data_IF_471309996485
#
_entry.id   IF_471309996485
#
_cell.length_a   1.000
_cell.length_b   1.000
_cell.length_c   1.000
_cell.angle_alpha   90.00
_cell.angle_beta   90.00
_cell.angle_gamma   90.00
#
_symmetry.space_group_name_H-M   'P 1'
#
loop_
_entity.id
_entity.type
_entity.pdbx_description
1 polymer ?
#
# COMPACT_ATOMS: atom_id res chain seq x y z
N UNK A 1 -4.62 -5.10 60.17
CA UNK A 1 -5.57 -5.28 60.58
C UNK A 1 -6.58 -5.42 59.28
N UNK A 2 -7.32 -6.23 58.82
CA UNK A 2 -7.94 -6.78 57.32
C UNK A 2 -9.20 -6.23 57.41
N UNK A 3 -9.87 -5.67 56.48
CA UNK A 3 -11.11 -5.69 56.49
C UNK A 3 -11.99 -4.42 56.01
N UNK A 4 -12.06 -4.19 54.67
CA UNK A 4 -13.68 -4.66 53.83
C UNK A 4 -14.35 -3.84 53.96
N UNK A 5 -15.24 -2.95 52.22
CA UNK A 5 -16.30 -2.75 52.09
C UNK A 5 -16.50 -2.21 50.49
N UNK A 6 -16.33 -3.30 49.48
CA UNK A 6 -17.49 -3.54 49.40
C UNK A 6 -18.83 -2.99 49.23
N UNK A 7 -19.10 -2.54 47.53
CA UNK A 7 -20.31 -2.32 46.66
C UNK A 7 -20.76 -0.33 47.31
N UNK A 8 -20.88 0.20 46.10
CA UNK A 8 -22.05 0.75 45.61
C UNK A 8 -22.32 0.64 44.20
N UNK A 9 -23.08 -0.53 43.87
CA UNK A 9 -23.26 -0.25 42.27
C UNK A 9 -24.31 1.04 42.21
N UNK A 10 -24.45 2.33 41.55
CA UNK A 10 -25.43 3.61 40.86
C UNK A 10 -24.92 3.56 39.93
N UNK A 11 -25.18 3.05 38.27
CA UNK A 11 -26.11 3.39 37.79
C UNK A 11 -26.05 5.06 37.54
N UNK A 12 -25.21 4.57 36.08
CA UNK A 12 -25.07 5.42 34.82
C UNK A 12 -25.30 4.76 33.48
N UNK A 13 -25.96 4.26 33.22
CA UNK A 13 -27.09 4.84 32.19
C UNK A 13 -26.27 6.18 31.26
N UNK A 14 -25.09 5.21 30.96
CA UNK A 14 -23.93 6.09 29.76
C UNK A 14 -24.20 5.88 28.53
N UNK A 15 -24.68 5.88 27.55
CA UNK A 15 -24.96 5.33 26.24
C UNK A 15 -25.33 4.71 25.64
N UNK A 16 -26.57 3.53 26.01
CA UNK A 16 -27.22 3.59 25.15
C UNK A 16 -27.98 4.88 24.39
N UNK A 17 -27.91 4.81 22.79
CA UNK A 17 -28.02 5.80 21.99
C UNK A 17 -27.24 6.81 21.67
N UNK A 18 -25.85 6.24 20.95
CA UNK A 18 -25.04 6.73 20.13
C UNK A 18 -25.19 6.33 18.60
N UNK A 19 -26.63 6.06 18.20
CA UNK A 19 -26.75 5.65 16.75
C UNK A 19 -26.52 7.13 16.04
N UNK A 20 -25.76 7.76 16.08
CA UNK A 20 -24.71 8.24 15.05
C UNK A 20 -24.78 7.49 13.80
N UNK A 21 -25.60 7.14 13.06
CA UNK A 21 -25.13 6.69 11.87
C UNK A 21 -24.24 7.61 11.22
N UNK A 22 -22.83 6.79 11.44
CA UNK A 22 -21.65 7.25 10.41
C UNK A 22 -22.29 6.95 8.50
N UNK A 23 -22.49 7.95 8.43
CA UNK A 23 -23.09 7.89 6.69
C UNK A 23 -21.64 7.43 6.05
N UNK A 24 -21.46 6.21 5.82
CA UNK A 24 -20.71 5.63 5.84
C UNK A 24 -20.36 6.28 3.69
N UNK A 25 -19.32 7.04 3.42
CA UNK A 25 -19.18 7.06 2.40
C UNK A 25 -18.94 6.21 1.63
N UNK A 26 -19.79 6.41 0.51
CA UNK A 26 -19.49 5.65 -1.13
C UNK A 26 -18.71 5.07 -1.44
N UNK A 27 -17.60 4.57 -1.14
CA UNK A 27 -16.45 3.86 -2.03
C UNK A 27 -16.74 3.83 -3.29
N UNK A 28 -16.44 4.28 -4.64
CA UNK A 28 -16.47 4.25 -6.18
C UNK A 28 -15.85 3.26 -6.20
N UNK A 29 -15.80 2.18 -7.15
CA UNK A 29 -14.83 1.37 -7.13
C UNK A 29 -15.68 0.93 -8.59
N UNK A 30 -14.98 -0.50 -9.08
CA UNK A 30 -15.22 -1.56 -10.48
C UNK A 30 -15.64 -2.75 -10.11
N UNK A 31 -16.84 -3.49 -9.95
CA UNK A 31 -16.69 -4.84 -9.57
C UNK A 31 -15.77 -5.90 -10.55
N UNK A 32 -15.38 -6.71 -10.18
CA UNK A 32 -14.63 -7.77 -11.11
C UNK A 32 -15.55 -8.24 -11.96
N UNK A 33 -14.80 -9.00 -13.24
CA UNK A 33 -15.03 -9.55 -14.09
C UNK A 33 -16.55 -10.74 -14.13
N UNK A 34 -17.75 -10.83 -14.52
CA UNK A 34 -19.12 -11.07 -14.06
C UNK A 34 -19.39 -11.15 -12.87
N UNK A 35 -18.98 -10.63 -11.92
CA UNK A 35 -19.95 -9.94 -10.40
C UNK A 35 -20.76 -9.25 -10.52
N UNK A 36 -20.92 -8.01 -11.74
CA UNK A 36 -22.05 -7.75 -12.01
C UNK A 36 -23.70 -8.67 -12.27
N UNK A 37 -23.50 -9.80 -12.72
CA UNK A 37 -24.46 -10.80 -13.05
C UNK A 37 -24.99 -11.23 -11.99
N UNK A 38 -24.35 -11.22 -10.55
CA UNK A 38 -24.90 -12.03 -9.30
C UNK A 38 -25.63 -11.46 -8.79
N UNK A 39 -26.15 -10.46 -9.26
CA UNK A 39 -27.25 -9.99 -8.55
C UNK A 39 -26.86 -9.21 -7.29
N UNK A 40 -25.80 -8.77 -6.83
CA UNK A 40 -25.26 -8.34 -5.52
C UNK A 40 -26.25 -7.62 -4.89
N UNK A 41 -26.12 -7.25 -3.74
CA UNK A 41 -26.64 -6.02 -2.92
C UNK A 41 -25.68 -4.81 -2.52
N UNK A 42 -25.93 -3.56 -2.88
CA UNK A 42 -25.03 -2.52 -2.43
C UNK A 42 -24.10 -2.46 -1.53
N UNK A 43 -24.69 -3.42 -0.52
CA UNK A 43 -23.52 -3.37 0.47
C UNK A 43 -22.28 -4.47 0.41
N UNK A 44 -23.33 -5.44 -0.25
CA UNK A 44 -21.93 -6.10 -1.00
C UNK A 44 -21.18 -5.97 -1.85
N UNK A 45 -21.50 -4.85 -2.79
CA UNK A 45 -20.32 -3.93 -3.60
C UNK A 45 -19.74 -3.21 -2.66
N UNK A 46 -19.95 -2.52 -2.04
CA UNK A 46 -19.68 -1.47 -1.19
C UNK A 46 -18.23 -2.34 -0.09
N UNK A 47 -18.39 -3.31 0.32
CA UNK A 47 -17.47 -4.28 0.85
C UNK A 47 -16.21 -4.76 -0.23
N UNK A 48 -16.53 -5.03 -1.77
CA UNK A 48 -16.12 -5.41 -2.48
C UNK A 48 -14.92 -4.11 -3.11
N UNK A 49 -15.47 -3.10 -3.09
CA UNK A 49 -14.71 -1.67 -3.61
C UNK A 49 -13.63 -1.44 -2.34
N UNK A 50 -13.92 -1.27 -1.10
CA UNK A 50 -13.20 -1.74 0.25
C UNK A 50 -12.10 -2.08 0.46
N UNK A 51 -12.41 -3.99 0.05
CA UNK A 51 -11.57 -5.11 0.05
C UNK A 51 -10.53 -4.26 -1.31
N UNK A 52 -10.94 -4.25 -2.11
CA UNK A 52 -10.13 -3.57 -4.19
C UNK A 52 -9.40 -2.21 -3.13
N UNK A 53 -9.64 -1.41 -2.57
CA UNK A 53 -9.07 -0.08 -2.54
C UNK A 53 -7.92 -0.53 -1.61
N UNK A 54 -7.94 -1.40 -0.20
CA UNK A 54 -6.83 -1.96 0.38
C UNK A 54 -5.80 -2.63 0.32
N UNK A 55 -6.65 -3.25 -0.63
CA UNK A 55 -5.76 -4.20 -1.66
C UNK A 55 -4.71 -3.30 -2.86
N UNK A 56 -5.43 -2.62 -3.02
CA UNK A 56 -4.80 -1.80 -4.36
C UNK A 56 -3.35 -0.93 -3.83
N UNK A 57 -3.94 -0.33 -2.71
CA UNK A 57 -2.49 0.20 -1.41
C UNK A 57 -1.74 -0.68 -1.25
N UNK A 58 -1.68 -1.67 -0.78
CA UNK A 58 -0.72 -2.51 -0.63
C UNK A 58 0.02 -3.02 -1.61
N UNK A 59 -0.59 -3.47 -2.91
CA UNK A 59 0.24 -3.49 -4.13
C UNK A 59 1.11 -2.31 -4.51
N UNK A 60 0.49 -1.25 -4.54
CA UNK A 60 1.46 0.00 -4.64
C UNK A 60 2.53 -0.12 -4.29
N UNK A 61 2.47 -0.20 -2.77
CA UNK A 61 3.63 -0.22 -1.77
C UNK A 61 4.68 -1.36 -2.12
N UNK A 62 4.27 -2.81 -2.14
CA UNK A 62 5.27 -3.92 -2.72
C UNK A 62 5.48 -3.27 -4.43
N UNK A 63 4.56 -2.88 -5.14
CA UNK A 63 5.59 -2.79 -6.21
C UNK A 63 6.58 -1.47 -6.06
N UNK A 64 6.47 -0.75 -5.51
CA UNK A 64 7.51 0.80 -5.49
C UNK A 64 8.64 -0.07 -4.77
N UNK A 65 8.74 -0.93 -3.41
CA UNK A 65 9.40 -1.71 -3.22
C UNK A 65 10.33 -2.54 -4.08
N UNK A 66 9.95 -3.43 -5.27
CA UNK A 66 10.56 -3.96 -5.92
C UNK A 66 11.27 -2.97 -7.17
N UNK A 67 10.43 -2.21 -7.64
CA UNK A 67 11.22 -0.74 -8.50
C UNK A 67 12.34 -0.72 -8.07
N UNK A 68 12.35 -0.37 -6.77
CA UNK A 68 13.85 -0.13 -5.74
C UNK A 68 15.05 -0.72 -5.56
N UNK A 69 14.29 -2.10 -5.35
CA UNK A 69 15.38 -3.14 -5.41
C UNK A 69 15.77 -3.54 -6.70
N UNK A 70 14.96 -3.70 -7.88
CA UNK A 70 15.99 -4.36 -9.22
C UNK A 70 16.32 -2.25 -9.15
N UNK A 71 16.53 -1.44 -9.07
CA UNK A 71 17.28 -0.35 -9.50
C UNK A 71 18.59 -0.82 -8.92
N UNK A 72 18.77 -0.76 -7.32
CA UNK A 72 19.94 -1.48 -6.78
C UNK A 72 20.49 -2.46 -7.10
N UNK A 73 19.91 -3.60 -7.73
CA UNK A 73 20.34 -4.83 -8.45
C UNK A 73 21.39 -4.24 -9.47
N UNK A 74 20.57 -3.67 -10.86
CA UNK A 74 21.06 -2.71 -11.85
C UNK A 74 22.39 -2.50 -11.55
N UNK A 75 22.10 -1.18 -10.26
CA UNK A 75 23.75 -0.43 -10.26
C UNK A 75 24.61 -1.50 -9.32
N UNK A 76 24.34 -2.32 -8.53
CA UNK A 76 25.38 -3.41 -8.35
C UNK A 76 25.94 -4.04 -9.16
N UNK A 77 25.08 -4.56 -9.48
CA UNK A 77 25.27 -5.11 -11.37
C UNK A 77 26.43 -4.47 -12.06
N UNK A 78 26.06 -3.41 -12.23
CA UNK A 78 26.67 -2.56 -13.00
C UNK A 78 28.08 -2.18 -12.37
N UNK A 79 28.29 -1.77 -11.13
CA UNK A 79 29.09 -1.13 -10.35
C UNK A 79 30.36 -2.17 -10.59
N UNK A 80 30.40 -3.54 -10.75
CA UNK A 80 31.33 -4.81 -10.78
C UNK A 80 32.32 -4.86 -12.26
N UNK A 81 31.85 -4.51 -12.81
CA UNK A 81 32.13 -3.87 -14.39
C UNK A 81 33.57 -2.97 -14.61
N UNK A 82 34.84 -3.28 -15.17
CA UNK A 82 35.36 -2.62 -15.07
C UNK A 82 35.42 -1.44 -16.05
N UNK A 83 35.95 -0.64 -16.24
CA UNK A 83 35.59 1.00 -16.89
C UNK A 83 35.46 0.88 -18.65
N UNK A 84 36.60 -0.31 -18.88
CA UNK A 84 36.32 -0.71 -20.23
C UNK A 84 35.14 -1.35 -20.55
N UNK A 85 34.77 -2.18 -19.66
CA UNK A 85 33.55 -3.07 -19.95
C UNK A 85 31.88 -2.20 -19.74
N UNK A 86 32.26 -1.64 -19.12
CA UNK A 86 31.56 -0.09 -18.83
C UNK A 86 30.99 0.51 -19.97
N UNK A 87 32.19 1.41 -20.77
CA UNK A 87 32.18 1.97 -21.71
C UNK A 87 31.59 1.08 -23.26
N UNK A 88 32.46 -0.46 -23.32
CA UNK A 88 31.68 -1.58 -24.45
C UNK A 88 29.94 -1.64 -23.99
N UNK A 89 29.47 -1.42 -22.69
CA UNK A 89 28.17 -1.57 -22.41
C UNK A 89 27.07 -0.62 -22.67
N UNK A 90 27.94 0.56 -22.55
CA UNK A 90 26.99 2.11 -23.06
C UNK A 90 27.19 2.08 -24.30
N UNK A 91 27.75 1.93 -25.22
CA UNK A 91 28.00 1.40 -26.63
C UNK A 91 27.14 1.26 -26.87
N UNK A 92 27.13 -0.23 -26.85
CA UNK A 92 26.18 -1.32 -27.51
C UNK A 92 24.66 -1.12 -26.83
N UNK A 93 24.35 -0.22 -25.80
CA UNK A 93 23.05 0.46 -25.45
C UNK A 93 22.39 1.49 -26.03
N UNK A 94 23.41 2.23 -27.03
CA UNK A 94 23.02 3.19 -27.67
C UNK A 94 23.42 4.35 -27.02
N UNK A 95 23.79 4.14 -25.87
CA UNK A 95 24.01 5.72 -25.01
C UNK A 95 25.27 6.17 -25.13
N UNK A 96 25.41 7.46 -25.79
CA UNK A 96 26.58 8.00 -26.08
C UNK A 96 27.12 8.46 -24.54
N UNK A 97 28.57 8.25 -24.76
CA UNK A 97 29.65 8.94 -23.23
C UNK A 97 29.24 9.93 -23.10
N UNK A 98 28.54 10.69 -21.45
CA UNK A 98 28.19 12.23 -21.03
C UNK A 98 26.94 12.30 -20.51
N UNK A 99 26.46 10.88 -20.05
CA UNK A 99 25.18 11.04 -18.96
C UNK A 99 25.07 9.86 -18.14
N UNK A 100 26.38 9.70 -17.22
CA UNK A 100 26.48 8.74 -16.72
C UNK A 100 27.25 9.70 -15.61
N UNK A 101 26.49 10.87 -15.05
CA UNK A 101 26.97 11.55 -13.76
C UNK A 101 26.20 10.60 -12.38
N UNK A 102 26.66 9.76 -11.96
CA UNK A 102 26.26 8.98 -10.66
C UNK A 102 26.43 10.14 -9.52
N UNK A 103 25.85 11.34 -9.55
CA UNK A 103 26.14 11.99 -8.39
C UNK A 103 25.69 11.40 -7.31
N UNK A 104 26.31 11.10 -6.40
CA UNK A 104 26.04 11.08 -5.21
C UNK A 104 25.54 12.09 -3.95
N UNK A 105 24.25 11.89 -3.38
CA UNK A 105 23.97 13.16 -2.84
C UNK A 105 23.28 12.37 -1.34
N UNK A 106 24.31 12.87 -0.55
CA UNK A 106 23.99 12.59 0.92
C UNK A 106 22.80 11.85 1.60
#
# INVERSE_FOLDING_TARGET
MNGRCITWLAAGLLCLLLGVGVAQEKTKGRLPQGFAKLGLSDEQKQKIYKIQAEYEAKIDALEAQIKKLREEERAQTFAVLTPQQKELYLKLRGIPEGKSEGKPEK
#
